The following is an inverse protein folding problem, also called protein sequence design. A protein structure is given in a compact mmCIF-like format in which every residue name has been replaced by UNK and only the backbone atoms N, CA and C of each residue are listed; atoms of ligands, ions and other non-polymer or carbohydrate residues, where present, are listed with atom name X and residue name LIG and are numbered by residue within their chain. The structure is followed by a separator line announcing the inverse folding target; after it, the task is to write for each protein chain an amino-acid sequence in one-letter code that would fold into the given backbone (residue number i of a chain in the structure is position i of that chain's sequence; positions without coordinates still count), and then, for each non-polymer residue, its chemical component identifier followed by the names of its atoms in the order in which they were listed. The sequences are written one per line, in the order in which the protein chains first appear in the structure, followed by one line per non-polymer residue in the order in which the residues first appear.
data_IF_183219804109
#
_entry.id   IF_183219804109
#
_cell.length_a   1.000
_cell.length_b   1.000
_cell.length_c   1.000
_cell.angle_alpha   90.00
_cell.angle_beta   90.00
_cell.angle_gamma   90.00
#
_symmetry.space_group_name_H-M   'P 1'
#
loop_
_entity.id
_entity.type
_entity.pdbx_description
1 polymer ?
#
# COMPACT_ATOMS: atom_id res chain seq x y z
N UNK A 1 -20.62 57.12 12.00
CA UNK A 1 -19.68 56.15 11.36
C UNK A 1 -19.61 55.01 11.48
N UNK A 2 -19.85 54.17 9.93
CA UNK A 2 -20.36 52.45 10.23
C UNK A 2 -18.58 52.08 10.27
N UNK A 3 -18.42 51.07 11.55
CA UNK A 3 -17.00 50.40 11.22
C UNK A 3 -17.42 49.36 10.36
N UNK A 4 -17.02 48.95 9.51
CA UNK A 4 -16.95 47.83 8.76
C UNK A 4 -16.07 47.02 9.61
N UNK A 5 -16.10 45.88 10.03
CA UNK A 5 -15.75 44.44 10.16
C UNK A 5 -15.52 43.78 8.67
N UNK A 6 -14.55 43.47 8.65
CA UNK A 6 -13.69 42.52 7.83
C UNK A 6 -13.23 41.75 8.13
N UNK A 7 -14.15 40.66 8.29
CA UNK A 7 -13.98 38.50 8.66
C UNK A 7 -12.92 38.12 7.88
N UNK A 8 -11.94 38.11 8.42
CA UNK A 8 -10.72 37.31 7.34
C UNK A 8 -11.40 35.80 7.92
N UNK A 9 -12.08 35.82 7.10
CA UNK A 9 -12.59 34.16 6.65
C UNK A 9 -11.01 33.33 6.79
N UNK A 10 -10.30 32.72 7.04
CA UNK A 10 -9.61 31.83 6.84
C UNK A 10 -9.81 30.57 6.48
N UNK A 11 -9.84 30.29 5.00
CA UNK A 11 -9.96 29.52 4.30
C UNK A 11 -8.88 28.02 5.09
N UNK A 12 -9.20 27.32 6.08
CA UNK A 12 -8.37 26.05 5.96
C UNK A 12 -8.83 25.16 4.62
N UNK A 13 -8.13 25.33 3.74
CA UNK A 13 -7.96 24.48 2.91
C UNK A 13 -7.65 22.46 3.57
N UNK A 14 -8.16 21.87 3.81
CA UNK A 14 -8.07 20.68 4.28
C UNK A 14 -7.54 19.75 3.31
N UNK A 15 -6.23 19.70 2.94
CA UNK A 15 -6.41 18.52 1.76
C UNK A 15 -7.09 17.53 2.33
N UNK A 16 -8.08 16.93 1.82
CA UNK A 16 -8.55 15.58 1.66
C UNK A 16 -7.17 15.00 0.47
N UNK A 17 -6.48 14.09 1.60
CA UNK A 17 -6.17 13.03 0.75
C UNK A 17 -6.86 12.41 -0.24
N UNK A 18 -7.27 12.68 -1.39
CA UNK A 18 -8.50 12.33 -2.54
C UNK A 18 -8.18 10.46 -2.34
N UNK A 19 -9.21 9.39 -1.63
CA UNK A 19 -9.26 8.65 -1.46
C UNK A 19 -9.80 8.06 -2.91
N UNK A 20 -9.94 8.46 -3.95
CA UNK A 20 -10.36 8.06 -5.32
C UNK A 20 -9.10 8.00 -6.31
N UNK A 21 -7.64 8.17 -5.08
CA UNK A 21 -6.51 7.85 -6.05
C UNK A 21 -5.80 6.38 -6.33
N UNK A 22 -6.34 5.63 -5.45
CA UNK A 22 -5.93 4.22 -5.25
C UNK A 22 -7.42 3.65 -5.78
N UNK A 23 -7.38 2.48 -6.99
CA UNK A 23 -8.49 1.62 -7.53
C UNK A 23 -9.00 0.58 -6.68
N UNK A 24 -8.25 0.43 -5.69
CA UNK A 24 -8.36 -0.88 -4.36
C UNK A 24 -7.54 -0.56 -3.44
N UNK A 25 -7.97 -0.82 -2.38
CA UNK A 25 -7.59 -0.81 -0.98
C UNK A 25 -8.13 -1.70 0.15
N UNK A 26 -7.40 -2.22 1.01
CA UNK A 26 -7.68 -3.33 1.67
C UNK A 26 -6.80 -3.36 3.25
N UNK A 27 -7.17 -3.74 4.22
CA UNK A 27 -6.48 -3.84 5.44
C UNK A 27 -6.41 -5.06 5.63
N UNK A 28 -5.10 -5.96 6.41
CA UNK A 28 -5.00 -6.80 6.94
C UNK A 28 -3.82 -7.19 7.97
N UNK A 29 -4.32 -8.04 9.21
CA UNK A 29 -3.67 -7.98 10.12
C UNK A 29 -2.73 -9.78 9.98
N UNK A 30 -1.52 -9.70 10.12
CA UNK A 30 -1.11 -10.97 9.86
C UNK A 30 0.03 -11.58 11.27
N UNK A 31 0.03 -12.77 11.53
CA UNK A 31 0.95 -13.52 12.50
C UNK A 31 2.06 -13.35 11.85
N UNK A 32 2.69 -14.01 12.93
CA UNK A 32 4.52 -14.17 12.35
C UNK A 32 4.17 -15.37 11.16
N UNK A 33 4.88 -14.71 10.45
CA UNK A 33 4.72 -16.59 9.15
C UNK A 33 3.68 -16.53 8.57
N UNK A 34 2.71 -15.78 8.70
CA UNK A 34 1.22 -16.07 8.11
C UNK A 34 1.59 -15.34 6.66
N UNK A 35 0.93 -16.17 6.08
CA UNK A 35 1.13 -15.69 4.37
C UNK A 35 -0.25 -14.94 3.74
N UNK A 36 0.29 -13.85 3.34
CA UNK A 36 -1.37 -13.45 2.70
C UNK A 36 -0.92 -13.08 1.02
N UNK A 37 -2.11 -13.81 0.41
CA UNK A 37 -1.62 -14.24 -1.43
C UNK A 37 -2.86 -13.04 -1.97
N UNK A 38 -2.56 -12.18 -2.57
CA UNK A 38 -2.78 -11.38 -3.39
C UNK A 38 -2.57 -11.82 -5.18
N UNK A 39 -3.59 -12.41 -5.38
CA UNK A 39 -4.01 -12.18 -7.09
C UNK A 39 -3.98 -10.99 -7.96
N UNK A 40 -3.05 -11.34 -8.89
CA UNK A 40 -2.90 -9.37 -9.86
C UNK A 40 -3.48 -9.99 -10.69
N UNK A 41 -4.12 -9.35 -11.42
CA UNK A 41 -4.40 -9.21 -12.82
C UNK A 41 -4.48 -8.39 -14.10
N UNK A 42 -3.61 -8.69 -14.91
CA UNK A 42 -3.28 -7.48 -16.31
C UNK A 42 -4.05 -8.59 -17.14
N UNK A 43 -4.78 -7.90 -17.27
CA UNK A 43 -5.50 -7.96 -18.82
C UNK A 43 -6.37 -9.53 -18.72
N UNK A 44 -5.31 -10.85 -19.28
CA UNK A 44 -5.87 -12.08 -19.07
C UNK A 44 -4.24 -12.80 -18.25
N UNK A 45 -3.59 -12.25 -18.05
CA UNK A 45 -2.61 -12.87 -17.40
C UNK A 45 -2.81 -12.61 -15.50
N UNK A 46 -2.82 -13.65 -15.18
CA UNK A 46 -2.74 -13.70 -13.42
C UNK A 46 -1.34 -14.04 -12.70
N UNK A 47 -1.46 -13.29 -11.64
CA UNK A 47 0.13 -13.32 -11.14
C UNK A 47 0.14 -13.51 -9.54
N UNK A 48 0.83 -14.16 -8.84
CA UNK A 48 0.66 -14.09 -7.66
C UNK A 48 1.54 -13.51 -6.79
N UNK A 49 1.31 -12.45 -6.00
CA UNK A 49 1.98 -12.06 -5.18
C UNK A 49 1.77 -12.54 -3.33
N UNK A 50 2.81 -13.77 -2.83
CA UNK A 50 2.63 -13.82 -1.62
C UNK A 50 3.97 -12.81 -0.94
N UNK A 51 3.01 -11.92 0.26
CA UNK A 51 3.86 -11.47 1.19
C UNK A 51 3.68 -12.38 2.59
N UNK A 52 4.51 -11.88 3.69
CA UNK A 52 4.56 -12.57 4.99
C UNK A 52 5.87 -11.72 6.13
N UNK A 53 5.67 -11.22 7.32
CA UNK A 53 6.84 -10.83 7.76
C UNK A 53 7.42 -12.33 9.15
N UNK A 54 8.39 -12.01 9.06
CA UNK A 54 9.31 -13.22 9.55
C UNK A 54 10.06 -12.59 10.99
N UNK A 55 10.08 -11.83 11.54
CA UNK A 55 10.62 -10.63 12.71
C UNK A 55 10.23 -9.42 12.87
N UNK A 56 9.96 -9.09 14.14
CA UNK A 56 9.65 -7.96 14.28
C UNK A 56 10.78 -7.64 15.81
N UNK A 57 11.78 -6.34 16.07
CA UNK A 57 12.27 -6.38 16.71
C UNK A 57 12.63 -4.54 16.47
N UNK A 58 12.95 -3.86 17.56
CA UNK A 58 13.34 -2.30 17.78
C UNK A 58 12.65 -1.55 16.75
N UNK A 59 11.24 -1.83 16.63
CA UNK A 59 9.95 -1.13 15.85
C UNK A 59 10.45 -1.37 14.44
N UNK A 60 11.02 -2.36 13.84
CA UNK A 60 11.65 -2.94 12.41
C UNK A 60 10.68 -4.46 12.66
N UNK A 61 10.00 -4.28 11.54
CA UNK A 61 9.76 -5.17 10.80
C UNK A 61 10.37 -5.93 9.48
N UNK A 62 11.04 -7.29 9.40
CA UNK A 62 11.83 -8.28 8.10
C UNK A 62 10.18 -8.74 7.81
N UNK A 63 10.25 -7.94 6.74
CA UNK A 63 9.36 -8.37 5.56
C UNK A 63 10.03 -9.55 4.20
N UNK A 64 9.03 -10.48 3.49
CA UNK A 64 9.41 -11.41 2.74
C UNK A 64 8.38 -11.34 1.75
N UNK A 65 8.64 -10.49 0.46
CA UNK A 65 7.57 -10.58 -0.69
C UNK A 65 8.65 -11.51 -1.86
N UNK A 66 7.06 -12.21 -2.77
CA UNK A 66 7.54 -13.41 -3.52
C UNK A 66 6.56 -12.63 -4.48
N UNK A 67 6.50 -11.74 -5.79
CA UNK A 67 6.38 -12.22 -7.00
C UNK A 67 6.79 -12.41 -7.75
N UNK A 68 5.34 -13.23 -8.78
CA UNK A 68 5.55 -14.02 -10.12
C UNK A 68 7.23 -14.25 -9.52
N UNK A 69 7.50 -15.39 -8.74
CA UNK A 69 8.51 -16.15 -8.67
C UNK A 69 9.99 -15.10 -7.84
N UNK A 70 9.69 -13.65 -8.72
CA UNK A 70 10.64 -12.93 -7.45
C UNK A 70 10.88 -12.68 -6.22
N UNK A 71 11.64 -13.39 -5.68
CA UNK A 71 11.97 -13.21 -3.94
C UNK A 71 12.49 -11.89 -3.75
N UNK A 72 11.75 -11.18 -2.42
CA UNK A 72 12.58 -9.82 -1.97
C UNK A 72 12.28 -9.38 -0.96
N UNK A 73 13.30 -8.90 0.17
CA UNK A 73 13.24 -9.22 1.54
C UNK A 73 13.64 -7.36 2.12
N UNK A 74 12.86 -7.05 2.82
CA UNK A 74 12.74 -5.59 3.09
C UNK A 74 12.32 -5.31 4.61
N UNK A 75 13.13 -4.49 5.24
CA UNK A 75 13.22 -3.74 6.74
C UNK A 75 12.18 -2.69 6.89
N UNK A 76 11.28 -2.82 7.65
CA UNK A 76 9.79 -1.75 7.21
C UNK A 76 10.54 -0.87 9.24
N UNK A 77 9.87 0.33 8.99
CA UNK A 77 10.08 1.51 10.68
C UNK A 77 8.70 1.79 9.98
N UNK A 78 8.04 1.65 11.35
CA UNK A 78 6.97 2.79 11.41
C UNK A 78 7.19 4.70 11.28
N UNK A 79 8.09 4.48 11.99
CA UNK A 79 9.01 5.88 12.02
C UNK A 79 9.34 6.87 11.36
N UNK A 80 9.95 6.15 10.16
CA UNK A 80 10.66 6.88 8.95
C UNK A 80 10.54 6.93 7.64
N UNK A 81 8.88 6.87 7.77
CA UNK A 81 8.47 7.01 6.47
C UNK A 81 8.89 5.80 4.97
N UNK A 82 9.76 4.65 6.16
CA UNK A 82 10.45 3.47 5.41
C UNK A 82 8.90 2.61 5.77
N UNK A 83 7.71 2.57 5.82
CA UNK A 83 6.58 1.58 6.26
C UNK A 83 6.47 1.12 5.65
N UNK A 84 6.62 1.21 4.12
CA UNK A 84 6.27 0.94 2.82
C UNK A 84 7.01 0.25 2.22
N UNK A 85 6.15 -0.78 1.14
CA UNK A 85 7.03 -1.78 -0.30
C UNK A 85 6.14 -0.94 -1.27
N UNK A 86 6.48 -0.81 -2.21
CA UNK A 86 5.99 -0.49 -4.01
C UNK A 86 6.39 -1.77 -4.70
N UNK A 87 5.75 -2.53 -5.01
CA UNK A 87 5.54 -3.38 -6.20
C UNK A 87 5.05 -2.83 -7.25
N UNK A 88 5.90 -3.01 -8.60
CA UNK A 88 5.43 -3.24 -9.84
C UNK A 88 5.02 -3.82 -10.07
N UNK A 89 4.04 -3.83 -10.56
CA UNK A 89 2.98 -5.17 -10.47
C UNK A 89 2.66 -5.45 -12.25
N UNK A 90 3.23 -4.60 -13.22
CA UNK A 90 2.73 -4.47 -14.96
C UNK A 90 4.18 -3.67 -15.50
N UNK A 91 4.96 -4.03 -16.59
CA UNK A 91 5.56 -2.73 -16.89
C UNK A 91 4.84 -2.23 -18.37
N UNK A 92 4.48 -0.90 -18.33
CA UNK A 92 4.09 -0.71 -19.43
C UNK A 92 4.98 0.02 -20.35
N UNK A 93 5.08 -0.72 -21.42
CA UNK A 93 5.96 -0.01 -22.40
C UNK A 93 5.82 1.17 -23.57
N UNK A 94 4.56 1.19 -23.43
CA UNK A 94 3.61 1.93 -24.20
C UNK A 94 3.10 3.24 -24.17
N UNK A 95 4.05 4.60 -24.95
CA UNK A 95 3.73 6.13 -24.38
C UNK A 95 2.70 6.41 -24.05
N UNK A 96 1.92 6.07 -24.27
CA UNK A 96 0.33 6.37 -23.30
C UNK A 96 0.31 6.55 -22.10
N UNK A 97 0.94 5.00 -21.32
CA UNK A 97 1.38 4.72 -20.04
C UNK A 97 2.76 5.77 -19.07
N UNK A 98 2.70 6.91 -18.74
CA UNK A 98 3.83 7.32 -17.80
C UNK A 98 3.77 6.32 -16.81
N UNK A 99 3.07 5.81 -16.65
CA UNK A 99 3.22 5.38 -14.45
C UNK A 99 2.84 3.49 -15.20
N UNK A 100 3.92 2.80 -14.51
CA UNK A 100 3.37 1.64 -14.80
C UNK A 100 2.21 1.81 -13.09
N UNK A 101 1.31 0.41 -13.46
CA UNK A 101 0.52 -0.05 -12.10
C UNK A 101 1.08 -0.73 -10.94
N UNK A 102 0.80 -0.39 -9.37
CA UNK A 102 1.70 -1.02 -8.47
C UNK A 102 1.14 -1.14 -7.58
N UNK A 103 1.74 -2.00 -6.43
CA UNK A 103 1.04 -1.99 -5.29
C UNK A 103 1.75 -1.08 -3.80
N UNK A 104 0.90 -0.55 -3.16
CA UNK A 104 1.92 -0.51 -1.78
C UNK A 104 1.27 -1.19 -0.62
N UNK A 105 2.25 -1.92 -0.42
CA UNK A 105 2.05 -2.73 1.21
C UNK A 105 2.78 -1.98 2.33
N UNK A 106 1.93 -0.59 3.19
CA UNK A 106 2.14 -0.62 4.45
C UNK A 106 1.97 -1.19 5.71
N UNK A 107 3.13 -0.87 6.43
CA UNK A 107 2.72 -1.28 7.87
C UNK A 107 2.68 -0.33 8.79
N UNK A 108 1.58 -0.58 9.30
CA UNK A 108 0.58 0.11 9.90
C UNK A 108 1.33 0.09 11.61
N UNK A 109 1.08 -0.87 12.17
CA UNK A 109 1.68 -0.72 13.14
C UNK A 109 1.94 -2.75 14.06
N UNK A 110 2.28 -2.66 15.35
CA UNK A 110 2.37 -3.90 15.82
C UNK A 110 1.51 -4.40 17.00
N UNK A 111 0.72 -5.20 16.98
CA UNK A 111 -0.02 -5.39 18.34
C UNK A 111 0.33 -6.53 19.20
N UNK A 112 1.08 -5.75 20.33
CA UNK A 112 1.46 -7.00 21.36
C UNK A 112 0.47 -7.91 22.01
N UNK A 113 -0.47 -7.95 22.10
CA UNK A 113 -1.41 -8.78 22.76
C UNK A 113 -1.95 -10.28 21.87
N UNK A 114 -2.05 -9.37 20.26
CA UNK A 114 -2.29 -10.67 19.57
C UNK A 114 -0.81 -11.25 18.79
N UNK A 115 0.05 -10.69 18.93
CA UNK A 115 1.07 -10.64 18.16
C UNK A 115 1.39 -10.79 16.55
N UNK A 116 0.41 -9.65 15.97
CA UNK A 116 0.00 -9.53 14.83
C UNK A 116 0.64 -7.65 14.16
N UNK A 117 0.92 -7.91 13.01
CA UNK A 117 1.63 -6.74 12.10
C UNK A 117 0.31 -6.77 11.33
N UNK A 118 -0.49 -5.20 11.28
CA UNK A 118 -1.88 -4.98 10.29
C UNK A 118 -0.77 -3.81 9.72
N UNK A 119 -1.27 -4.07 8.18
CA UNK A 119 -0.73 -4.00 6.63
C UNK A 119 -2.21 -3.67 6.21
N UNK A 120 -1.92 -2.37 5.77
CA UNK A 120 -3.07 -2.03 4.34
C UNK A 120 -2.11 -2.09 2.87
N UNK A 121 -2.49 -2.21 2.18
CA UNK A 121 -2.79 -2.32 0.92
C UNK A 121 -3.38 -1.70 -0.10
N UNK A 122 -2.69 -0.69 -1.02
CA UNK A 122 -3.10 0.10 -1.98
C UNK A 122 -2.51 0.02 -2.98
N UNK A 123 -3.82 -0.50 -4.02
CA UNK A 123 -3.70 -0.73 -5.54
C UNK A 123 -3.49 0.60 -6.64
N UNK A 124 -2.75 0.79 -7.14
CA UNK A 124 -2.85 2.15 -8.37
C UNK A 124 -2.70 1.94 -9.37
N UNK A 125 -3.52 2.07 -10.38
CA UNK A 125 -3.23 1.68 -12.15
C UNK A 125 -3.91 2.44 -12.56
N UNK A 126 -3.66 3.69 -13.09
CA UNK A 126 -4.35 4.42 -13.96
C UNK A 126 -5.13 3.99 -15.26
N UNK A 127 -4.86 3.13 -15.65
CA UNK A 127 -4.89 2.22 -16.96
C UNK A 127 -6.56 1.20 -16.81
N UNK A 128 -6.48 1.35 -15.43
CA UNK A 128 -7.77 0.24 -14.69
C UNK A 128 -7.13 -0.81 -15.65
N UNK A 129 -6.10 -1.43 -16.33
CA UNK A 129 -6.12 -2.77 -17.17
C UNK A 129 -5.64 -4.02 -16.03
N UNK A 130 -5.29 -3.73 -14.75
CA UNK A 130 -4.65 -4.52 -13.74
C UNK A 130 -6.18 -4.38 -12.62
N UNK A 131 -5.90 -5.56 -11.57
CA UNK A 131 -7.29 -6.02 -10.72
C UNK A 131 -6.67 -6.78 -9.56
N UNK A 132 -6.71 -6.75 -8.60
CA UNK A 132 -6.46 -7.12 -7.38
C UNK A 132 -6.86 -8.05 -6.48
N UNK A 133 -7.12 -9.32 -5.93
CA UNK A 133 -7.85 -10.12 -5.26
C UNK A 133 -7.20 -10.77 -4.23
N UNK A 134 -7.58 -10.54 -2.59
CA UNK A 134 -7.27 -11.13 -1.71
C UNK A 134 -7.63 -12.28 -1.51
N UNK A 135 -6.71 -13.72 -2.03
CA UNK A 135 -7.39 -14.94 -1.45
C UNK A 135 -7.19 -15.13 0.31
N UNK A 136 -8.22 -16.40 0.18
CA UNK A 136 -8.26 -16.73 1.55
C UNK A 136 -7.55 -17.95 1.62
#
# INVERSE_FOLDING_TARGET
MKKLFIGLLLLCQSYAIDLNYFNNTFEKSLKKDEQMFISVTDRNDEKLLVFRWTLFHNNGLVTLTNYNGMPSQQLLYKRYQENSIKIDIALRQDELSRYNPYLFITFLGYDYVTKSAKFEVLHKDPSGLTSIVLKN
#
